data_IF_620896615471
#
_entry.id   IF_620896615471
#
_cell.length_a   1.000
_cell.length_b   1.000
_cell.length_c   1.000
_cell.angle_alpha   90.00
_cell.angle_beta   90.00
_cell.angle_gamma   90.00
#
_symmetry.space_group_name_H-M   'P 1'
#
loop_
_entity.id
_entity.type
_entity.pdbx_description
1 polymer ?
#
# COMPACT_ATOMS: atom_id res chain seq x y z
N UNK A 1 21.22 -27.81 -10.71
CA UNK A 1 19.46 -27.69 -10.55
C UNK A 1 19.39 -26.60 -9.71
N UNK A 2 20.44 -25.68 -8.82
CA UNK A 2 19.15 -25.23 -7.79
C UNK A 2 19.23 -23.57 -8.52
N UNK A 3 20.07 -23.41 -9.48
CA UNK A 3 19.69 -21.66 -10.27
C UNK A 3 18.13 -22.21 -10.78
N UNK A 4 17.97 -22.34 -12.03
CA UNK A 4 16.44 -22.52 -12.60
C UNK A 4 15.29 -22.88 -11.24
N UNK A 5 15.42 -23.79 -10.46
CA UNK A 5 14.45 -23.44 -9.45
C UNK A 5 14.36 -22.31 -8.63
N UNK A 6 15.53 -21.82 -8.13
CA UNK A 6 15.45 -20.48 -7.77
C UNK A 6 14.90 -19.49 -8.61
N UNK A 7 14.64 -19.52 -9.55
CA UNK A 7 14.55 -18.54 -10.74
C UNK A 7 12.90 -18.97 -10.68
N UNK A 8 12.39 -19.78 -10.95
CA UNK A 8 10.94 -20.32 -10.94
C UNK A 8 10.17 -19.41 -9.55
N UNK A 9 10.77 -19.95 -8.67
CA UNK A 9 10.64 -19.65 -7.57
C UNK A 9 10.37 -17.84 -7.22
N UNK A 10 11.24 -17.16 -7.86
CA UNK A 10 11.62 -15.97 -7.57
C UNK A 10 10.46 -15.56 -8.68
N UNK A 11 10.57 -15.75 -9.75
CA UNK A 11 9.50 -15.43 -10.93
C UNK A 11 8.38 -15.69 -10.90
N UNK A 12 7.94 -16.47 -9.89
CA UNK A 12 6.25 -16.49 -9.98
C UNK A 12 5.86 -16.40 -8.27
N UNK A 13 6.91 -16.35 -7.26
CA UNK A 13 6.52 -16.28 -6.32
C UNK A 13 6.57 -14.40 -5.93
N UNK A 14 7.30 -14.16 -6.16
CA UNK A 14 7.44 -12.64 -6.12
C UNK A 14 6.10 -11.98 -6.91
N UNK A 15 5.76 -11.90 -8.10
CA UNK A 15 4.70 -11.59 -8.60
C UNK A 15 2.97 -12.01 -7.90
N UNK A 16 2.93 -13.20 -6.56
CA UNK A 16 2.23 -13.79 -6.28
C UNK A 16 2.05 -13.23 -4.63
N UNK A 17 3.52 -12.98 -4.59
CA UNK A 17 3.68 -12.73 -3.26
C UNK A 17 3.06 -10.51 -3.39
N UNK A 18 3.11 -10.07 -4.14
CA UNK A 18 3.33 -9.12 -4.76
C UNK A 18 1.32 -8.85 -4.74
N UNK A 19 0.60 -10.13 -5.53
CA UNK A 19 -0.46 -9.90 -5.48
C UNK A 19 -1.21 -10.08 -4.15
N UNK A 20 -0.82 -11.27 -3.12
CA UNK A 20 -0.87 -11.51 -2.05
C UNK A 20 -0.80 -10.12 -0.76
N UNK A 21 0.18 -9.23 -1.33
CA UNK A 21 0.50 -7.95 -0.34
C UNK A 21 -0.62 -6.83 -0.36
N UNK A 22 -1.11 -6.80 -1.55
CA UNK A 22 -1.62 -5.69 -2.14
C UNK A 22 -3.30 -6.15 -1.70
N UNK A 23 -3.79 -7.47 -1.43
CA UNK A 23 -4.82 -8.01 -1.62
C UNK A 23 -4.96 -7.84 0.55
N UNK A 24 -3.92 -8.45 0.89
CA UNK A 24 -3.79 -8.32 2.59
C UNK A 24 -3.77 -6.31 2.61
N UNK A 25 -3.07 -5.61 1.90
CA UNK A 25 -3.43 -4.01 2.51
C UNK A 25 -4.26 -3.33 2.43
N UNK A 26 -5.32 -3.75 2.30
CA UNK A 26 -6.49 -3.28 2.28
C UNK A 26 -7.29 -4.10 3.47
N UNK A 27 -7.06 -5.08 3.71
CA UNK A 27 -7.38 -6.05 4.93
C UNK A 27 -7.80 -4.91 6.17
N UNK A 28 -6.99 -5.20 6.93
CA UNK A 28 -7.08 -3.62 7.87
C UNK A 28 -8.63 -2.75 8.10
N UNK A 29 -8.41 -2.15 6.98
CA UNK A 29 -9.30 -1.20 6.24
C UNK A 29 -10.81 -1.66 6.38
N UNK A 30 -10.74 -2.92 5.96
CA UNK A 30 -12.34 -3.94 5.44
C UNK A 30 -12.84 -3.93 7.09
N UNK A 31 -11.90 -4.31 8.33
CA UNK A 31 -12.65 -4.77 9.31
C UNK A 31 -12.97 -3.60 10.03
N UNK A 32 -12.15 -2.55 10.10
CA UNK A 32 -11.74 -1.59 10.60
C UNK A 32 -13.46 -0.46 10.83
N UNK A 33 -13.70 -0.12 9.24
CA UNK A 33 -14.44 0.39 8.65
C UNK A 33 -15.64 0.09 8.21
N UNK A 34 -15.72 -1.76 7.85
CA UNK A 34 -16.92 -2.37 7.50
C UNK A 34 -17.38 -3.10 8.73
N UNK A 35 -16.64 -3.64 9.68
CA UNK A 35 -16.72 -3.84 10.23
C UNK A 35 -17.50 -5.91 10.47
N UNK A 36 -16.06 -6.19 9.10
CA UNK A 36 -16.67 -7.52 9.11
C UNK A 36 -15.51 -8.81 9.16
N UNK A 37 -15.89 -9.73 9.75
CA UNK A 37 -15.50 -10.97 10.47
C UNK A 37 -14.30 -11.61 9.20
N UNK A 38 -12.82 -11.95 9.25
CA UNK A 38 -11.91 -12.14 9.16
C UNK A 38 -11.79 -13.01 8.18
N UNK A 39 -12.36 -14.25 7.99
CA UNK A 39 -12.38 -14.78 6.94
C UNK A 39 -12.97 -13.85 5.58
N UNK A 40 -14.49 -12.73 5.85
CA UNK A 40 -15.13 -12.10 5.03
C UNK A 40 -14.62 -10.83 4.58
N UNK A 41 -13.63 -10.50 5.54
CA UNK A 41 -12.56 -9.01 4.80
C UNK A 41 -12.03 -9.32 3.93
N UNK A 42 -11.01 -10.98 4.15
CA UNK A 42 -10.04 -11.39 2.71
C UNK A 42 -10.89 -11.70 1.64
N UNK A 43 -12.10 -12.12 1.77
CA UNK A 43 -12.82 -12.10 0.29
C UNK A 43 -13.21 -10.79 -0.65
N UNK A 44 -13.23 -9.93 0.68
CA UNK A 44 -13.69 -8.49 0.19
C UNK A 44 -12.42 -7.61 -0.59
N UNK A 45 -11.40 -7.90 0.33
CA UNK A 45 -10.61 -7.00 -0.53
C UNK A 45 -9.85 -7.60 -1.79
N UNK A 46 -9.93 -9.34 -2.24
CA UNK A 46 -9.88 -9.75 -3.44
C UNK A 46 -10.54 -9.52 -4.41
N UNK A 47 -12.40 -9.19 -3.93
CA UNK A 47 -12.79 -8.29 -4.43
C UNK A 47 -13.00 -6.65 -5.25
N UNK A 48 -12.17 -6.27 -3.87
CA UNK A 48 -11.82 -4.80 -4.95
C UNK A 48 -10.78 -4.81 -5.42
N UNK A 49 -9.67 -5.78 -5.19
CA UNK A 49 -8.73 -5.72 -6.42
C UNK A 49 -8.77 -6.19 -7.72
N UNK A 50 -9.85 -7.21 -7.43
CA UNK A 50 -10.21 -7.88 -8.92
C UNK A 50 -11.05 -7.32 -10.19
N UNK A 51 -10.27 -7.03 -11.06
CA UNK A 51 -10.56 -6.10 -12.66
C UNK A 51 -10.19 -4.95 -12.24
N UNK A 52 -9.45 -4.36 -11.35
CA UNK A 52 -8.42 -3.20 -11.70
C UNK A 52 -7.25 -3.33 -11.12
N UNK A 53 -6.44 -4.77 -10.96
CA UNK A 53 -5.71 -5.02 -10.54
C UNK A 53 -4.37 -3.84 -10.93
N UNK A 54 -4.03 -3.73 -12.45
CA UNK A 54 -2.90 -3.33 -13.23
C UNK A 54 -2.69 -1.42 -12.29
N UNK A 55 -4.05 -0.92 -12.18
CA UNK A 55 -4.27 0.40 -11.65
C UNK A 55 -3.61 0.38 -10.05
N UNK A 56 -4.45 -0.50 -8.84
CA UNK A 56 -3.63 -0.58 -8.02
C UNK A 56 -2.19 -1.20 -7.71
N UNK A 57 -1.91 -1.99 -8.59
CA UNK A 57 -0.50 -1.95 -8.87
C UNK A 57 0.60 -1.05 -9.33
N UNK A 58 -0.07 -0.35 -10.15
CA UNK A 58 0.84 0.69 -10.68
C UNK A 58 0.96 1.66 -9.86
N UNK A 59 -0.69 2.28 -9.05
CA UNK A 59 -0.28 3.34 -7.94
C UNK A 59 0.42 2.79 -6.66
N UNK A 60 0.29 1.66 -6.50
CA UNK A 60 1.36 1.35 -5.34
C UNK A 60 3.23 1.16 -5.84
N UNK A 61 3.41 0.71 -7.20
CA UNK A 61 4.82 0.55 -7.32
C UNK A 61 5.19 2.23 -7.23
N UNK A 62 4.30 3.41 -7.87
CA UNK A 62 4.65 4.85 -7.68
C UNK A 62 4.68 5.14 -6.01
N UNK A 63 3.86 4.77 -4.95
CA UNK A 63 3.49 4.76 -3.74
C UNK A 63 5.09 4.09 -3.06
N UNK A 64 5.82 3.37 -3.72
CA UNK A 64 7.04 2.45 -3.65
C UNK A 64 8.04 3.21 -3.94
N UNK A 65 7.84 3.74 -5.18
CA UNK A 65 9.19 4.02 -6.44
C UNK A 65 9.52 5.38 -5.59
N UNK A 66 8.90 6.15 -5.33
CA UNK A 66 9.05 7.77 -4.74
C UNK A 66 9.68 7.68 -3.63
N UNK A 67 9.38 7.26 -2.19
CA UNK A 67 10.79 6.51 -1.54
C UNK A 67 11.66 6.53 -1.72
N UNK A 68 11.81 5.78 -2.47
CA UNK A 68 13.41 4.76 -3.22
C UNK A 68 13.66 6.06 -4.05
N UNK A 69 13.44 6.64 -4.49
CA UNK A 69 13.78 7.77 -5.67
C UNK A 69 14.35 8.58 -4.90
N UNK A 70 13.70 9.22 -3.93
CA UNK A 70 14.20 10.54 -2.70
C UNK A 70 15.25 9.54 -2.07
N UNK A 71 15.28 8.62 -1.30
CA UNK A 71 16.65 8.04 -0.35
C UNK A 71 17.83 7.82 -1.59
N UNK A 72 17.72 7.36 -2.84
CA UNK A 72 18.70 7.50 -3.91
C UNK A 72 19.47 8.43 -3.99
N UNK A 73 18.77 10.18 -3.93
CA UNK A 73 19.31 10.86 -3.90
C UNK A 73 20.42 11.27 -3.24
N UNK A 74 20.75 11.03 -1.92
CA UNK A 74 21.95 11.08 -1.04
C UNK A 74 22.92 10.29 -1.11
N UNK A 75 22.94 9.28 -1.83
CA UNK A 75 23.93 8.42 -2.63
C UNK A 75 24.95 8.98 -2.80
N UNK A 76 25.46 9.75 -3.38
CA UNK A 76 26.81 10.67 -4.22
C UNK A 76 27.47 11.21 -2.83
N UNK A 77 26.83 11.56 -1.74
CA UNK A 77 27.25 12.38 -0.58
C UNK A 77 27.60 11.57 0.56
N UNK A 78 27.03 10.23 0.77
CA UNK A 78 26.96 9.58 1.61
C UNK A 78 28.46 8.82 2.08
N UNK A 79 29.64 9.15 0.97
CA UNK A 79 31.09 8.43 1.34
C UNK A 79 31.46 9.41 2.04
N UNK A 80 31.49 10.85 2.13
CA UNK A 80 32.32 12.14 2.55
C UNK A 80 31.57 12.72 3.87
N UNK A 81 32.49 12.03 5.02
CA UNK A 81 32.47 12.28 6.69
C UNK A 81 32.13 13.70 6.62
N UNK A 82 32.77 15.02 5.55
CA UNK A 82 32.61 16.55 6.10
C UNK A 82 30.67 16.52 5.55
N UNK A 83 29.98 15.44 5.00
CA UNK A 83 28.42 15.62 4.58
C UNK A 83 27.49 14.83 5.74
N UNK A 84 28.28 14.38 6.55
CA UNK A 84 27.50 12.87 7.16
C UNK A 84 26.19 13.44 8.18
N UNK A 85 26.76 14.46 9.05
CA UNK A 85 25.27 15.24 9.33
C UNK A 85 24.09 15.90 8.50
N UNK A 86 24.51 16.43 6.70
CA UNK A 86 23.29 16.65 6.27
C UNK A 86 22.58 15.45 5.48
N UNK A 87 23.32 14.57 5.53
CA UNK A 87 22.92 12.97 5.20
C UNK A 87 21.93 12.67 6.21
N UNK A 88 22.30 12.23 7.37
CA UNK A 88 21.29 12.27 8.72
C UNK A 88 20.15 12.71 8.87
N UNK A 89 20.31 14.35 8.62
CA UNK A 89 18.82 15.43 8.56
C UNK A 89 18.03 14.95 7.45
N UNK A 90 18.38 15.04 6.02
CA UNK A 90 17.90 14.80 4.47
C UNK A 90 17.30 13.02 4.69
N UNK A 91 17.75 12.45 5.97
CA UNK A 91 17.09 11.27 5.71
C UNK A 91 16.14 11.35 6.94
N UNK A 92 16.35 11.94 7.26
CA UNK A 92 15.03 11.65 8.86
C UNK A 92 13.80 12.60 7.90
N UNK A 93 14.13 13.55 7.47
CA UNK A 93 12.86 13.87 6.53
C UNK A 93 12.19 13.30 5.93
N UNK A 94 12.93 12.72 4.70
CA UNK A 94 12.14 12.22 3.83
C UNK A 94 11.68 10.71 4.61
N UNK A 95 12.19 10.29 5.51
CA UNK A 95 11.23 8.90 6.05
C UNK A 95 10.31 9.51 7.11
N UNK A 96 10.36 10.67 8.03
CA UNK A 96 8.95 11.20 8.24
C UNK A 96 8.08 11.65 7.53
N UNK A 97 8.50 12.19 6.38
CA UNK A 97 7.26 12.60 5.26
C UNK A 97 6.56 11.93 4.37
N UNK A 98 7.61 10.88 4.13
CA UNK A 98 7.15 9.66 3.43
C UNK A 98 6.71 8.10 4.26
N UNK A 99 6.49 8.15 5.44
CA UNK A 99 6.21 7.16 6.52
C UNK A 99 4.24 7.14 6.40
N UNK A 100 3.86 8.58 6.21
CA UNK A 100 2.30 8.55 6.33
C UNK A 100 1.73 8.77 5.14
N UNK A 101 2.53 9.26 4.28
CA UNK A 101 2.43 9.76 2.52
C UNK A 101 1.67 7.70 2.01
N UNK A 102 2.18 6.81 3.00
CA UNK A 102 1.95 5.33 2.02
C UNK A 102 -0.04 5.14 2.61
N UNK A 103 -0.26 5.48 4.03
CA UNK A 103 -0.88 5.11 4.61
C UNK A 103 -2.15 6.25 4.66
N UNK A 104 -1.76 7.21 3.45
CA UNK A 104 -3.01 8.14 2.87
C UNK A 104 -3.41 8.06 1.60
N UNK A 105 -1.89 7.22 1.01
CA UNK A 105 -2.05 6.64 -0.18
C UNK A 105 -3.18 5.39 -0.25
N UNK A 106 -3.12 4.55 0.89
CA UNK A 106 -3.57 3.56 0.56
C UNK A 106 -5.37 3.78 1.24
N UNK A 107 -5.65 4.71 1.83
CA UNK A 107 -6.99 5.20 2.44
C UNK A 107 -7.41 5.74 1.13
N UNK A 108 -7.03 6.52 0.13
CA UNK A 108 -7.30 7.20 -1.11
C UNK A 108 -7.82 6.01 -2.11
N UNK A 109 -6.87 4.84 -2.36
CA UNK A 109 -6.83 3.48 -3.03
C UNK A 109 -7.96 3.01 -3.01
N UNK A 110 -7.91 3.16 -2.03
CA UNK A 110 -9.51 2.05 -1.24
C UNK A 110 -10.97 2.49 -1.59
N UNK A 111 -10.84 3.95 -1.11
CA UNK A 111 -11.82 5.09 -1.48
C UNK A 111 -12.40 5.15 -3.10
N UNK A 112 -11.15 5.45 -3.62
CA UNK A 112 -11.45 5.27 -5.46
C UNK A 112 -11.82 3.69 -5.66
N UNK A 113 -11.26 2.91 -5.36
CA UNK A 113 -12.14 1.81 -5.88
C UNK A 113 -13.59 1.10 -5.25
N UNK A 114 -13.79 1.78 -3.57
CA UNK A 114 -15.20 1.26 -3.92
C UNK A 114 -16.11 2.42 -4.69
N UNK A 115 -15.34 3.60 -4.77
CA UNK A 115 -16.68 4.99 -5.64
C UNK A 115 -16.21 3.87 -6.99
N UNK A 116 -15.70 3.46 -7.93
CA UNK A 116 -15.15 3.13 -8.99
C UNK A 116 -16.66 1.65 -9.27
N UNK A 117 -16.54 1.22 -8.23
CA UNK A 117 -17.06 -0.34 -8.05
C UNK A 117 -18.51 -0.40 -7.47
N UNK A 118 -18.65 0.46 -6.47
CA UNK A 118 -19.85 0.28 -6.18
C UNK A 118 -20.72 1.38 -5.84
N UNK A 119 -20.15 2.53 -6.34
CA UNK A 119 -20.71 3.96 -6.66
C UNK A 119 -21.14 4.89 -5.27
N UNK A 120 -19.65 4.38 -4.25
CA UNK A 120 -19.26 5.20 -2.68
C UNK A 120 -19.14 6.51 -2.95
N UNK A 121 -20.44 6.92 -2.64
CA UNK A 121 -20.53 8.20 -2.18
C UNK A 121 -20.18 8.78 -0.78
N UNK A 122 -20.02 9.83 -0.56
CA UNK A 122 -19.86 10.72 0.76
C UNK A 122 -21.40 10.50 1.88
N UNK A 123 -22.46 10.51 1.25
CA UNK A 123 -24.00 9.77 1.60
C UNK A 123 -23.51 8.59 2.63
N UNK A 124 -23.05 7.81 1.64
CA UNK A 124 -22.95 6.55 2.31
C UNK A 124 -21.40 6.32 3.20
N UNK A 125 -20.47 7.07 3.37
CA UNK A 125 -19.63 7.12 4.08
C UNK A 125 -20.17 7.96 4.91
N UNK A 126 -21.38 9.02 5.05
CA UNK A 126 -22.15 8.96 6.41
C UNK A 126 -22.81 8.48 6.86
N UNK A 127 -23.03 7.65 6.16
CA UNK A 127 -24.19 6.02 6.89
C UNK A 127 -23.19 5.50 8.05
N UNK A 128 -22.23 5.09 6.98
CA UNK A 128 -21.37 3.80 7.63
C UNK A 128 -20.85 4.84 9.29
N UNK A 129 -20.30 5.77 9.07
CA UNK A 129 -20.23 6.74 9.99
C UNK A 129 -20.86 7.08 11.30
N UNK A 130 -21.90 7.17 10.92
CA UNK A 130 -23.47 7.55 11.62
C UNK A 130 -24.24 5.95 12.45
N UNK A 131 -24.17 5.24 11.83
CA UNK A 131 -23.86 3.70 12.58
C UNK A 131 -23.84 3.61 13.81
N UNK A 132 -24.65 3.95 14.92
CA UNK A 132 -24.76 2.88 16.21
C UNK A 132 -23.71 1.68 16.23
N UNK A 133 -23.16 1.72 16.61
CA UNK A 133 -22.30 0.40 16.71
C UNK A 133 -23.33 -0.80 17.42
N UNK A 134 -23.52 -2.03 16.91
CA UNK A 134 -24.53 -2.87 17.54
C UNK A 134 -24.12 -3.46 19.02
N UNK A 135 -24.31 -3.80 19.86
CA UNK A 135 -23.75 -4.23 21.12
C UNK A 135 -23.16 -5.46 21.00
#
# INVERSE_FOLDING_TARGET
MGTSALLSLVLVGIPMLLVLLVVLWFYPQTIMVENRDPVSAFRRSIFLVRGNWMRVFGIGAVYWALPIVLAMAVLPFSNDPAHSTLVGIYSAFVGTVTTPWILIGSTLTYLDLRVRKEGYTVESLEADLNTPTPP
#
